data_IF_552953848404
#
_entry.id   IF_552953848404
#
_cell.length_a   1.000
_cell.length_b   1.000
_cell.length_c   1.000
_cell.angle_alpha   90.00
_cell.angle_beta   90.00
_cell.angle_gamma   90.00
#
_symmetry.space_group_name_H-M   'P 1'
#
loop_
_entity.id
_entity.type
_entity.pdbx_description
1 polymer ?
#
# COMPACT_ATOMS: atom_id res chain seq x y z
N UNK A 1 27.39 -5.16 1.62
CA UNK A 1 26.00 -5.26 0.74
C UNK A 1 25.07 -4.18 0.89
N UNK A 2 24.64 -4.26 -0.34
CA UNK A 2 24.36 -2.34 -0.38
C UNK A 2 22.50 -2.55 -0.03
N UNK A 3 22.13 -1.65 0.62
CA UNK A 3 21.19 -1.27 1.46
C UNK A 3 20.07 -1.40 0.37
N UNK A 4 19.36 -1.93 -0.37
CA UNK A 4 18.03 -1.39 -1.10
C UNK A 4 17.53 -0.18 -1.12
N UNK A 5 18.13 0.77 -1.43
CA UNK A 5 17.36 2.23 -1.31
C UNK A 5 16.08 2.03 -1.90
N UNK A 6 14.94 1.96 -1.15
CA UNK A 6 13.90 2.75 -1.56
C UNK A 6 14.12 3.95 -2.56
N UNK A 7 14.08 3.95 -4.10
CA UNK A 7 13.42 5.21 -4.73
C UNK A 7 12.08 5.09 -4.19
N UNK A 8 11.59 5.50 -3.61
CA UNK A 8 9.85 5.96 -4.42
C UNK A 8 9.90 6.58 -5.54
N UNK A 9 9.90 6.29 -6.53
CA UNK A 9 9.39 6.89 -7.59
C UNK A 9 8.36 7.88 -7.08
N UNK A 10 8.45 8.92 -7.80
CA UNK A 10 7.39 10.50 -7.72
C UNK A 10 5.97 9.48 -6.68
N UNK A 11 5.93 9.36 -5.56
CA UNK A 11 4.53 9.10 -5.48
C UNK A 11 3.69 10.16 -5.88
N UNK A 12 2.68 9.90 -6.54
CA UNK A 12 1.99 11.49 -7.16
C UNK A 12 1.08 10.99 -6.27
N UNK A 13 0.44 10.08 -5.16
CA UNK A 13 -0.43 10.06 -4.25
C UNK A 13 -0.08 9.06 -2.91
N UNK A 14 -0.49 9.14 -2.15
CA UNK A 14 -0.21 8.10 -1.07
C UNK A 14 -1.06 7.72 0.13
N UNK A 15 -1.36 6.87 0.78
CA UNK A 15 -2.55 6.90 1.93
C UNK A 15 -1.92 5.86 2.71
N UNK A 16 -1.90 5.89 4.32
CA UNK A 16 -1.97 5.02 5.18
C UNK A 16 -2.87 4.91 6.77
N UNK A 17 -3.10 3.64 7.15
CA UNK A 17 -3.58 3.27 7.84
C UNK A 17 -3.10 2.43 8.55
N UNK A 18 -3.37 2.91 10.27
CA UNK A 18 -2.25 1.72 11.31
C UNK A 18 -3.34 0.55 11.52
N UNK A 19 -2.52 -0.92 11.04
CA UNK A 19 -3.43 -1.94 11.67
C UNK A 19 -3.18 -2.10 13.02
N UNK A 20 -4.11 -2.58 14.13
CA UNK A 20 -4.42 -2.32 15.48
C UNK A 20 -4.24 -3.76 15.75
N UNK A 21 -2.80 -4.81 15.82
CA UNK A 21 -2.69 -6.04 15.86
C UNK A 21 -3.66 -6.25 17.74
N UNK A 22 -4.12 -6.75 18.08
CA UNK A 22 -4.67 -7.12 19.52
C UNK A 22 -3.43 -7.87 20.31
N UNK A 23 -3.64 -7.57 21.07
CA UNK A 23 -2.92 -7.71 22.50
C UNK A 23 -1.47 -8.78 22.44
N UNK A 24 -1.57 -9.42 21.31
CA UNK A 24 -0.69 -10.53 20.82
C UNK A 24 0.04 -10.08 20.07
N UNK A 25 0.20 -9.40 18.84
CA UNK A 25 0.75 -8.76 17.91
C UNK A 25 1.35 -7.30 17.54
N UNK A 26 1.92 -7.19 17.15
CA UNK A 26 2.92 -6.00 17.00
C UNK A 26 2.51 -5.00 15.84
N UNK A 27 2.28 -3.82 16.81
CA UNK A 27 1.56 -2.78 15.91
C UNK A 27 2.19 -2.87 14.22
N UNK A 28 0.86 -2.96 13.39
CA UNK A 28 1.26 -3.00 12.10
C UNK A 28 0.69 -1.94 11.17
N UNK A 29 1.44 -1.07 10.05
CA UNK A 29 0.71 -0.38 9.07
C UNK A 29 0.97 -0.61 7.52
N UNK A 30 -0.45 -0.59 7.10
CA UNK A 30 -0.60 -1.01 5.54
C UNK A 30 -0.65 0.96 4.99
N UNK A 31 0.17 0.77 4.08
CA UNK A 31 0.29 1.94 3.33
C UNK A 31 -0.20 1.39 1.35
N UNK A 32 -0.26 2.94 1.28
CA UNK A 32 -0.89 2.77 -0.34
C UNK A 32 -0.03 3.59 -0.88
N UNK A 33 0.42 3.59 -2.16
CA UNK A 33 1.14 4.51 -3.06
C UNK A 33 0.12 4.60 -5.02
N UNK A 34 -0.45 5.67 -5.41
CA UNK A 34 -0.29 6.18 -6.18
C UNK A 34 0.82 6.58 -7.29
N UNK A 35 1.37 5.96 -8.21
CA UNK A 35 2.30 6.71 -9.31
C UNK A 35 1.78 6.20 -10.72
N UNK A 36 2.77 7.23 -11.25
CA UNK A 36 2.89 7.41 -13.04
C UNK A 36 3.56 6.43 -13.76
N UNK A 37 3.14 5.42 -14.38
CA UNK A 37 4.24 4.91 -15.39
C UNK A 37 5.18 5.36 -15.89
N UNK A 38 6.08 5.32 -16.27
CA UNK A 38 7.70 5.62 -17.37
C UNK A 38 7.04 5.57 -18.72
N UNK A 39 6.39 6.64 -19.18
CA UNK A 39 5.70 6.87 -20.41
C UNK A 39 4.38 7.55 -20.48
N UNK A 40 4.00 7.95 -19.41
CA UNK A 40 3.24 9.26 -19.25
C UNK A 40 1.41 9.22 -19.65
N UNK A 41 1.17 7.76 -19.99
CA UNK A 41 -0.45 7.38 -19.88
C UNK A 41 -1.03 6.25 -18.32
N UNK A 42 0.04 5.50 -18.54
CA UNK A 42 -0.53 4.72 -17.39
C UNK A 42 -0.50 4.85 -15.77
N UNK A 43 -1.02 4.50 -15.09
CA UNK A 43 -0.64 4.84 -13.43
C UNK A 43 -0.38 3.35 -13.18
N UNK A 44 -0.14 3.00 -11.83
CA UNK A 44 0.42 2.47 -10.87
C UNK A 44 0.22 2.75 -9.23
N UNK A 45 -0.60 1.47 -8.86
CA UNK A 45 -0.98 1.11 -7.72
C UNK A 45 -0.20 0.14 -7.16
N UNK A 46 0.63 0.24 -5.76
CA UNK A 46 1.56 -0.64 -5.02
C UNK A 46 0.66 -0.12 -3.64
N UNK A 47 0.79 -1.47 -2.86
CA UNK A 47 0.60 -1.62 -1.10
C UNK A 47 1.61 -1.73 -0.49
N UNK A 48 2.30 -1.93 0.61
CA UNK A 48 3.23 -2.32 1.52
C UNK A 48 2.89 -2.55 2.99
N UNK A 49 3.09 -3.43 3.79
CA UNK A 49 2.92 -3.67 4.86
C UNK A 49 4.28 -3.48 5.58
N UNK A 50 3.90 -2.62 6.25
CA UNK A 50 4.63 -2.14 7.41
C UNK A 50 4.71 -2.55 8.67
N UNK A 51 5.84 -2.98 9.22
CA UNK A 51 5.86 -3.63 10.67
C UNK A 51 6.92 -3.32 11.03
N UNK A 52 6.75 -2.82 12.82
CA UNK A 52 7.83 -2.13 13.56
C UNK A 52 8.72 -3.45 13.41
N UNK A 53 10.03 -3.34 13.49
CA UNK A 53 10.94 -4.45 13.56
C UNK A 53 11.37 -4.47 15.15
N UNK A 54 10.52 -5.46 15.38
CA UNK A 54 10.83 -5.98 16.76
C UNK A 54 12.05 -6.94 16.96
N UNK A 55 12.69 -7.36 16.09
CA UNK A 55 14.25 -7.85 16.70
C UNK A 55 15.09 -6.56 17.26
N UNK A 56 14.85 -6.21 17.94
CA UNK A 56 15.91 -5.22 19.15
C UNK A 56 17.00 -6.45 19.74
N UNK A 57 17.32 -7.52 19.25
CA UNK A 57 18.67 -8.88 19.98
C UNK A 57 20.13 -7.53 19.50
N UNK A 58 20.53 -7.20 18.28
CA UNK A 58 21.26 -6.32 17.98
C UNK A 58 21.15 -4.89 18.34
N UNK A 59 22.77 -4.33 19.24
CA UNK A 59 23.22 -3.20 19.58
C UNK A 59 23.29 -2.20 18.72
N UNK A 60 23.20 -2.33 17.33
CA UNK A 60 23.92 -1.56 15.86
C UNK A 60 23.09 -1.44 15.00
N UNK A 61 21.78 -1.95 15.53
CA UNK A 61 20.39 -1.55 14.27
C UNK A 61 19.54 -0.31 14.89
N UNK A 62 19.22 1.04 14.55
CA UNK A 62 18.46 1.70 15.16
C UNK A 62 16.94 1.34 15.12
N UNK A 63 16.14 1.88 15.08
CA UNK A 63 14.81 1.30 15.09
C UNK A 63 14.34 1.49 13.79
N UNK A 64 14.23 -0.27 13.19
CA UNK A 64 14.34 -0.78 11.89
C UNK A 64 12.18 -0.56 11.39
N UNK A 65 11.94 -0.17 10.52
CA UNK A 65 10.76 -0.33 10.38
C UNK A 65 11.05 -1.82 8.66
N UNK A 66 10.23 -3.01 8.76
CA UNK A 66 10.54 -4.03 7.84
C UNK A 66 9.21 -3.67 6.61
N UNK A 67 9.54 -3.30 5.33
CA UNK A 67 8.91 -2.49 4.30
C UNK A 67 8.70 -4.27 3.39
N UNK A 68 7.40 -4.67 3.61
CA UNK A 68 7.22 -5.89 2.59
C UNK A 68 6.04 -5.17 1.24
N UNK A 69 6.42 -5.21 0.62
CA UNK A 69 5.74 -5.40 -0.69
C UNK A 69 4.37 -6.25 -0.49
N UNK A 70 2.92 -5.81 -0.32
CA UNK A 70 1.97 -6.70 -0.75
C UNK A 70 1.34 -6.69 -1.98
N UNK A 71 1.29 -5.72 -2.99
CA UNK A 71 0.69 -6.01 -4.35
C UNK A 71 0.59 -4.75 -4.61
N UNK A 72 0.19 -4.80 -5.89
CA UNK A 72 0.17 -4.22 -7.21
C UNK A 72 -0.83 -4.03 -8.10
N UNK A 73 -0.92 -3.34 -8.90
CA UNK A 73 -2.34 -2.99 -10.04
C UNK A 73 -1.68 -2.08 -10.91
N UNK A 74 -2.02 -2.16 -12.17
CA UNK A 74 -1.84 -1.19 -13.34
C UNK A 74 -3.33 -0.76 -13.95
N UNK A 75 -3.16 0.63 -14.14
CA UNK A 75 -4.38 1.65 -14.45
C UNK A 75 -3.81 2.24 -15.67
N UNK A 76 -5.01 2.37 -16.25
CA UNK A 76 -5.17 3.06 -17.51
C UNK A 76 -4.74 4.54 -18.03
N UNK A 77 -4.61 5.16 -16.49
CA UNK A 77 -4.68 6.48 -16.40
C UNK A 77 -3.31 6.83 -15.25
N UNK A 78 -2.61 7.83 -15.16
CA UNK A 78 -2.11 8.13 -13.92
C UNK A 78 -2.97 8.52 -13.09
N UNK A 79 -2.17 7.82 -11.40
CA UNK A 79 -3.46 7.82 -10.38
C UNK A 79 -2.77 8.97 -9.42
N UNK A 80 -3.86 9.94 -9.13
CA UNK A 80 -3.97 11.28 -8.56
C UNK A 80 -3.81 11.11 -7.19
N UNK A 81 -4.85 10.22 -6.19
CA UNK A 81 -5.68 10.11 -5.44
C UNK A 81 -5.79 8.24 -4.85
N UNK A 82 -4.94 8.30 -3.58
CA UNK A 82 -5.54 6.76 -2.92
C UNK A 82 -6.04 6.77 -2.09
N UNK A 83 -7.18 6.02 -1.41
CA UNK A 83 -7.53 6.08 -0.16
C UNK A 83 -7.80 4.91 0.45
N UNK A 84 -7.42 4.60 1.57
CA UNK A 84 -6.86 3.33 1.75
C UNK A 84 -8.53 2.42 3.29
N UNK A 85 -8.96 1.78 2.92
CA UNK A 85 -10.34 1.30 4.12
C UNK A 85 -9.98 -0.08 4.43
N UNK A 86 -9.26 0.00 5.49
CA UNK A 86 -8.97 -1.39 5.93
C UNK A 86 -10.44 -1.87 6.81
N UNK A 87 -10.58 -2.88 6.43
CA UNK A 87 -11.59 -3.65 7.25
C UNK A 87 -10.98 -4.78 8.37
N UNK A 88 -10.56 -4.13 9.51
CA UNK A 88 -10.16 -4.95 10.79
C UNK A 88 -11.53 -5.80 11.25
N UNK A 89 -12.03 -6.96 10.56
CA UNK A 89 -13.02 -7.38 11.35
C UNK A 89 -12.13 -8.91 12.05
N UNK A 90 -12.36 -9.00 13.35
CA UNK A 90 -11.48 -9.95 13.82
C UNK A 90 -12.11 -11.24 12.80
N UNK A 91 -10.39 -12.01 12.48
CA UNK A 91 -10.36 -12.90 11.59
C UNK A 91 -10.38 -13.04 9.89
N UNK A 92 -10.81 -11.61 9.71
CA UNK A 92 -10.74 -11.44 8.43
C UNK A 92 -10.16 -10.08 7.37
N UNK A 93 -8.73 -9.80 7.54
CA UNK A 93 -8.80 -8.39 6.50
C UNK A 93 -8.87 -8.47 5.36
N UNK A 94 -10.34 -7.92 5.33
CA UNK A 94 -10.43 -7.22 4.00
C UNK A 94 -10.27 -6.05 4.13
N UNK A 95 -9.16 -5.21 2.96
CA UNK A 95 -9.03 -4.15 2.65
C UNK A 95 -9.11 -3.98 1.36
N UNK A 96 -10.20 -2.34 1.43
CA UNK A 96 -10.62 -2.10 0.48
C UNK A 96 -9.54 -1.05 0.18
N UNK A 97 -9.45 -1.00 -1.32
CA UNK A 97 -8.58 0.54 -1.63
C UNK A 97 -9.64 1.66 -2.46
N UNK A 98 -9.53 2.66 -2.79
CA UNK A 98 -10.28 3.46 -3.60
C UNK A 98 -9.17 4.44 -4.83
N UNK A 99 -8.81 4.75 -6.08
CA UNK A 99 -8.19 5.08 -6.72
C UNK A 99 -8.73 5.95 -7.41
N UNK A 100 -8.15 7.58 -7.23
CA UNK A 100 -9.38 8.32 -8.59
C UNK A 100 -7.81 8.50 -9.56
N UNK A 101 -8.24 8.32 -10.76
CA UNK A 101 -7.33 8.54 -11.60
C UNK A 101 -7.03 10.43 -12.15
N UNK A 102 -6.49 10.78 -13.60
CA UNK A 102 -6.55 11.99 -14.00
C UNK A 102 -8.03 11.88 -15.22
N UNK A 103 -8.65 10.54 -15.32
CA UNK A 103 -9.47 10.81 -16.16
C UNK A 103 -11.06 11.08 -15.36
N UNK A 104 -10.85 10.98 -14.06
CA UNK A 104 -11.59 11.34 -13.09
C UNK A 104 -12.32 9.92 -12.94
N UNK A 105 -12.23 9.14 -13.45
CA UNK A 105 -12.44 7.60 -12.86
C UNK A 105 -12.28 7.43 -11.35
N UNK A 106 -12.89 6.76 -10.66
CA UNK A 106 -13.03 5.75 -9.12
C UNK A 106 -12.90 4.65 -9.66
N UNK A 107 -12.23 4.45 -9.17
CA UNK A 107 -11.95 2.62 -9.17
C UNK A 107 -11.80 2.22 -8.05
N UNK A 108 -12.56 1.38 -7.59
CA UNK A 108 -12.96 0.30 -6.42
C UNK A 108 -11.59 -0.90 -6.09
N UNK A 109 -10.86 -1.24 -5.60
CA UNK A 109 -10.14 -2.29 -5.66
C UNK A 109 -10.18 -3.09 -3.74
N UNK A 110 -10.59 -4.08 -4.35
CA UNK A 110 -9.96 -5.12 -3.24
C UNK A 110 -8.77 -5.87 -2.84
N UNK A 111 -8.20 -5.82 -1.82
CA UNK A 111 -6.92 -6.48 -1.96
C UNK A 111 -7.36 -7.48 -0.98
N UNK A 112 -6.72 -8.79 -1.57
CA UNK A 112 -7.28 -9.84 -0.86
C UNK A 112 -6.14 -10.98 -1.47
N UNK A 113 -5.57 -11.80 -0.30
CA UNK A 113 -4.16 -12.46 -0.41
C UNK A 113 -2.70 -11.75 -1.70
N UNK A 114 -2.81 -10.69 -0.81
CA UNK A 114 -1.76 -10.03 -1.89
C UNK A 114 -1.66 -10.24 -3.01
N UNK A 115 -3.16 -9.67 -3.78
CA UNK A 115 -3.61 -8.72 -4.74
C UNK A 115 -4.76 -7.78 -4.89
N UNK A 116 -4.53 -7.12 -5.97
CA UNK A 116 -5.70 -5.90 -5.89
C UNK A 116 -6.49 -6.54 -7.37
N UNK A 117 -7.97 -6.45 -6.39
CA UNK A 117 -8.66 -6.87 -7.73
C UNK A 117 -9.75 -6.00 -7.93
N UNK A 118 -10.14 -5.61 -9.08
CA UNK A 118 -11.13 -4.30 -9.19
C UNK A 118 -12.46 -5.07 -8.96
N UNK A 119 -12.84 -4.29 -7.95
CA UNK A 119 -14.64 -4.66 -7.87
C UNK A 119 -15.33 -3.87 -8.83
N UNK A 120 -15.35 -2.65 -8.77
CA UNK A 120 -16.03 -1.28 -9.44
C UNK A 120 -15.14 -0.74 -10.28
N UNK A 121 -15.67 0.00 -11.56
CA UNK A 121 -14.96 1.55 -11.95
C UNK A 121 -16.57 2.55 -12.20
N UNK A 122 -16.17 3.41 -11.28
CA UNK A 122 -17.29 4.66 -11.57
C UNK A 122 -16.47 5.83 -12.25
N UNK A 123 -17.08 6.09 -13.91
CA UNK A 123 -17.17 7.06 -14.26
C UNK A 123 -17.56 8.51 -13.98
#
# INVERSE_FOLDING_TARGET
>A
AGVPSMRLGTAAASDAFALDAGEAGGAGLLAASGSVTSGGSGGVISVWHVTADDDQQSPRSGPGCAFVHVAQATCGAPVLRVLLLAASRAGSTSTVLLSLDSNADITVWALQREQLTVLNMIP
#
